data_IF_931392448053
#
_entry.id   IF_931392448053
#
_cell.length_a   1.000
_cell.length_b   1.000
_cell.length_c   1.000
_cell.angle_alpha   90.00
_cell.angle_beta   90.00
_cell.angle_gamma   90.00
#
_symmetry.space_group_name_H-M   'P 1'
#
loop_
_entity.id
_entity.type
_entity.pdbx_description
1 polymer ?
#
# COMPACT_ATOMS: atom_id res chain seq x y z
N UNK A 1 16.90 -8.37 -9.53
CA UNK A 1 18.22 -7.40 -9.66
C UNK A 1 17.88 -6.31 -10.63
N UNK A 2 18.24 -5.12 -11.40
CA UNK A 2 17.97 -4.59 -12.16
C UNK A 2 19.53 -3.85 -12.32
N UNK A 3 19.51 -4.01 -13.96
CA UNK A 3 20.68 -3.33 -14.42
C UNK A 3 20.21 -2.38 -15.30
N UNK A 4 20.44 -0.74 -14.91
CA UNK A 4 20.25 0.18 -15.62
C UNK A 4 21.21 0.43 -16.58
N UNK A 5 20.68 0.59 -17.59
CA UNK A 5 21.69 1.19 -19.25
C UNK A 5 21.84 2.79 -18.87
N UNK A 6 23.20 2.79 -19.18
CA UNK A 6 24.03 4.02 -19.22
C UNK A 6 23.33 4.78 -20.34
N UNK A 7 22.45 4.46 -21.38
CA UNK A 7 21.75 5.05 -22.22
C UNK A 7 20.48 5.18 -21.92
N UNK A 8 19.60 4.74 -20.61
CA UNK A 8 18.34 5.01 -20.29
C UNK A 8 18.47 6.44 -19.28
N UNK A 9 19.37 6.08 -18.58
CA UNK A 9 20.05 7.20 -17.71
C UNK A 9 19.87 8.65 -18.28
N UNK A 10 20.67 8.53 -19.38
CA UNK A 10 20.85 9.84 -20.59
C UNK A 10 19.67 10.30 -21.03
N UNK A 11 18.77 8.94 -20.98
CA UNK A 11 17.51 9.49 -21.70
C UNK A 11 16.65 10.58 -20.64
N UNK A 12 16.80 10.05 -19.35
CA UNK A 12 15.81 10.53 -18.33
C UNK A 12 16.54 11.77 -18.37
N UNK A 13 18.09 11.96 -17.70
CA UNK A 13 18.62 13.21 -17.53
C UNK A 13 18.32 14.26 -18.64
N UNK A 14 17.86 13.79 -19.76
CA UNK A 14 17.83 14.68 -20.96
C UNK A 14 16.52 15.28 -21.75
N UNK A 15 15.27 14.72 -20.48
CA UNK A 15 13.79 14.14 -20.71
C UNK A 15 14.07 15.58 -19.45
N UNK A 16 14.30 15.22 -18.36
CA UNK A 16 14.51 16.02 -16.92
C UNK A 16 14.93 17.88 -17.40
N UNK A 17 16.00 17.61 -18.10
CA UNK A 17 16.82 19.20 -18.12
C UNK A 17 16.55 19.59 -19.78
N UNK A 18 15.36 18.86 -20.54
CA UNK A 18 14.63 19.27 -21.42
C UNK A 18 15.83 19.63 -22.65
N UNK A 19 16.52 19.23 -22.78
CA UNK A 19 17.91 19.47 -23.71
C UNK A 19 19.05 18.02 -23.50
N UNK A 20 19.93 17.83 -24.50
CA UNK A 20 20.79 17.23 -24.74
C UNK A 20 21.66 17.30 -23.45
N UNK A 21 21.90 15.93 -22.52
CA UNK A 21 22.90 15.27 -21.91
C UNK A 21 24.15 14.62 -22.16
N UNK A 22 25.08 14.98 -21.50
CA UNK A 22 26.26 14.15 -21.60
C UNK A 22 26.59 13.52 -20.60
N UNK A 23 26.61 12.34 -20.02
CA UNK A 23 27.05 11.68 -18.97
C UNK A 23 28.90 11.79 -18.55
N UNK A 24 29.21 12.14 -17.88
CA UNK A 24 30.94 12.31 -17.54
C UNK A 24 31.53 11.30 -16.56
N UNK A 25 30.66 11.11 -15.67
CA UNK A 25 30.42 10.00 -14.43
C UNK A 25 29.53 9.49 -13.85
N UNK A 26 29.69 8.05 -13.76
CA UNK A 26 28.30 7.85 -13.16
C UNK A 26 29.51 6.48 -11.91
N UNK A 27 29.26 6.57 -10.73
CA UNK A 27 30.03 5.52 -10.15
C UNK A 27 29.49 5.30 -8.32
N UNK A 28 29.39 4.52 -7.41
CA UNK A 28 29.21 4.37 -6.44
C UNK A 28 29.51 5.68 -5.16
N UNK A 29 28.32 6.38 -4.71
CA UNK A 29 28.87 7.47 -3.63
C UNK A 29 29.98 7.30 -2.80
N UNK A 30 30.16 6.22 -1.88
CA UNK A 30 31.13 5.89 -0.94
C UNK A 30 32.01 5.16 -1.55
N UNK A 31 32.09 4.25 -3.38
CA UNK A 31 33.99 4.34 -3.65
C UNK A 31 33.85 5.22 -5.17
N UNK A 32 34.36 6.51 -4.74
CA UNK A 32 34.30 7.24 -5.79
C UNK A 32 35.55 6.64 -6.95
N UNK A 33 36.94 6.06 -6.36
CA UNK A 33 37.68 5.50 -6.96
C UNK A 33 37.97 4.17 -8.08
N UNK A 34 36.28 3.54 -8.34
CA UNK A 34 36.60 2.68 -9.18
C UNK A 34 35.15 3.62 -10.69
N UNK A 35 35.98 4.24 -11.03
CA UNK A 35 35.50 5.56 -12.06
C UNK A 35 35.77 4.72 -13.72
N UNK A 36 34.97 4.14 -14.19
CA UNK A 36 34.64 3.55 -15.24
C UNK A 36 33.21 4.05 -15.92
N UNK A 37 32.95 4.14 -17.13
CA UNK A 37 32.10 4.48 -17.91
C UNK A 37 31.43 2.96 -18.04
N UNK A 38 30.87 2.19 -17.03
CA UNK A 38 30.05 1.13 -17.05
C UNK A 38 29.02 1.36 -17.76
N UNK A 39 28.91 0.24 -18.88
CA UNK A 39 27.77 0.42 -19.95
C UNK A 39 26.69 -0.21 -19.41
N UNK A 40 26.55 -0.81 -17.87
CA UNK A 40 25.41 -1.13 -17.09
C UNK A 40 25.59 -0.47 -15.80
N UNK A 41 24.88 0.08 -14.50
CA UNK A 41 24.59 0.25 -13.28
C UNK A 41 23.98 -0.91 -12.84
N UNK A 42 25.52 -1.94 -12.32
CA UNK A 42 24.99 -3.78 -11.64
C UNK A 42 24.65 -2.68 -10.08
N UNK A 43 23.40 -3.74 -9.97
CA UNK A 43 23.15 -3.72 -8.60
C UNK A 43 22.06 -2.60 -7.95
N UNK A 44 21.98 -1.87 -9.42
CA UNK A 44 20.89 -0.83 -9.12
C UNK A 44 19.50 -1.20 -8.71
N UNK A 45 18.50 -0.73 -7.57
CA UNK A 45 17.67 -1.09 -7.21
C UNK A 45 17.47 -1.88 -5.63
N UNK A 46 18.75 -1.64 -4.96
CA UNK A 46 19.41 -1.84 -3.72
C UNK A 46 19.57 -1.09 -2.53
N UNK A 47 19.18 0.27 -2.86
CA UNK A 47 19.62 1.58 -1.33
C UNK A 47 20.77 1.87 -1.65
N UNK A 48 22.09 1.22 -3.19
CA UNK A 48 23.25 2.12 -3.00
C UNK A 48 23.17 3.44 -3.69
N UNK A 49 23.68 4.08 -3.28
CA UNK A 49 23.44 5.70 -3.95
C UNK A 49 24.53 6.01 -5.25
N UNK A 50 24.20 6.40 -6.20
CA UNK A 50 25.21 6.92 -7.14
C UNK A 50 25.53 8.22 -7.95
N UNK A 51 26.58 8.54 -7.54
CA UNK A 51 27.06 10.07 -7.75
C UNK A 51 26.95 9.88 -9.46
N UNK A 52 26.41 11.02 -10.16
CA UNK A 52 26.37 11.36 -11.39
C UNK A 52 26.58 12.56 -11.61
N UNK A 53 27.83 12.73 -12.77
CA UNK A 53 28.20 13.92 -13.07
C UNK A 53 28.01 13.90 -14.41
N UNK A 54 27.40 14.99 -15.11
CA UNK A 54 26.76 15.38 -16.70
C UNK A 54 26.64 16.74 -16.51
N UNK A 55 27.08 16.79 -18.33
CA UNK A 55 27.19 18.08 -18.79
C UNK A 55 25.49 18.60 -19.43
N UNK A 56 25.25 19.79 -19.15
CA UNK A 56 24.04 19.96 -19.96
C UNK A 56 24.49 21.47 -21.14
N UNK A 57 24.80 21.47 -22.25
CA UNK A 57 25.72 22.37 -23.10
C UNK A 57 26.97 22.89 -22.33
N UNK A 58 27.13 23.97 -21.62
CA UNK A 58 28.68 24.19 -21.16
C UNK A 58 28.52 23.99 -19.66
N UNK A 59 27.25 23.40 -18.69
CA UNK A 59 27.07 23.78 -17.59
C UNK A 59 27.35 21.73 -16.83
N UNK A 60 28.23 22.11 -16.42
CA UNK A 60 28.17 20.48 -15.25
C UNK A 60 27.84 20.69 -14.07
N UNK A 61 26.79 20.04 -14.00
CA UNK A 61 26.05 19.70 -13.14
C UNK A 61 26.19 17.83 -12.62
N UNK A 62 25.95 17.78 -11.00
CA UNK A 62 25.80 16.70 -10.42
C UNK A 62 24.38 16.27 -9.55
N UNK A 63 24.28 15.41 -9.22
CA UNK A 63 23.47 14.67 -8.63
C UNK A 63 23.36 13.21 -7.93
N UNK A 64 22.66 12.67 -6.96
CA UNK A 64 22.99 11.14 -6.75
C UNK A 64 21.47 10.76 -6.88
N UNK A 65 21.94 9.59 -7.35
CA UNK A 65 20.53 9.01 -8.00
C UNK A 65 20.33 7.05 -6.90
N UNK A 66 19.65 7.41 -6.11
CA UNK A 66 19.22 6.15 -5.20
C UNK A 66 17.74 5.44 -5.64
N UNK A 67 17.73 4.02 -5.15
CA UNK A 67 16.43 4.12 -4.90
C UNK A 67 16.43 3.11 -3.16
N UNK A 68 15.29 2.95 -3.23
CA UNK A 68 15.00 2.00 -1.71
C UNK A 68 15.05 0.55 -1.72
N UNK A 69 16.00 -0.20 -0.59
CA UNK A 69 15.81 -1.55 -0.55
C UNK A 69 14.49 -2.29 0.07
N UNK A 70 14.26 -3.19 -0.19
CA UNK A 70 13.08 -3.68 1.05
C UNK A 70 13.31 -4.00 2.16
N UNK A 71 13.01 -3.74 2.73
CA UNK A 71 12.94 -4.25 4.42
C UNK A 71 11.64 -3.99 5.27
N UNK A 72 11.88 -4.73 6.64
CA UNK A 72 10.65 -5.14 7.59
C UNK A 72 10.11 -4.08 8.22
N UNK A 73 10.69 -2.71 7.77
CA UNK A 73 9.80 -1.16 8.64
C UNK A 73 9.47 -0.23 7.72
N UNK A 74 8.26 -1.06 7.35
CA UNK A 74 7.59 -0.74 6.17
C UNK A 74 8.20 0.10 4.82
N UNK A 75 9.02 -0.57 4.55
CA UNK A 75 9.66 -0.98 2.80
C UNK A 75 9.38 -2.13 2.17
N UNK A 76 8.90 -2.80 2.40
CA UNK A 76 8.56 -4.45 2.02
C UNK A 76 8.01 -4.03 0.76
N UNK A 77 7.28 -3.22 0.56
CA UNK A 77 6.66 -3.50 -0.87
C UNK A 77 6.81 -1.80 -2.04
N UNK A 78 6.59 -2.20 -3.18
CA UNK A 78 7.36 -1.13 -3.99
C UNK A 78 6.65 0.20 -3.56
N UNK A 79 4.97 0.51 -3.60
CA UNK A 79 4.45 1.13 -3.02
C UNK A 79 5.19 1.91 -1.81
N UNK A 80 5.23 1.13 -0.67
CA UNK A 80 5.89 1.78 0.55
C UNK A 80 7.19 2.48 0.41
N UNK A 81 7.97 2.19 -0.59
CA UNK A 81 9.26 2.71 -1.19
C UNK A 81 8.47 4.21 -2.08
N UNK A 82 7.80 3.77 -2.70
CA UNK A 82 7.03 5.29 -3.52
C UNK A 82 6.77 6.38 -2.82
N UNK A 83 6.08 6.12 -1.53
CA UNK A 83 5.53 6.45 -0.51
C UNK A 83 6.61 7.67 0.21
N UNK A 84 7.39 7.18 0.69
CA UNK A 84 9.03 7.27 1.06
C UNK A 84 9.51 8.37 0.10
N UNK A 85 9.88 7.91 -1.21
CA UNK A 85 10.55 8.67 -2.33
C UNK A 85 9.27 10.08 -2.53
N UNK A 86 8.25 9.94 -2.37
CA UNK A 86 6.96 10.98 -2.80
C UNK A 86 7.52 11.94 -1.77
N UNK A 87 7.53 11.43 -0.62
CA UNK A 87 7.25 12.10 0.55
C UNK A 87 8.47 13.37 0.62
N UNK A 88 9.60 12.50 1.03
CA UNK A 88 11.02 13.03 0.44
C UNK A 88 11.28 14.38 -0.17
N UNK A 89 10.44 13.82 -1.93
CA UNK A 89 10.52 14.92 -3.05
C UNK A 89 9.99 16.01 -2.69
N UNK A 90 8.76 15.75 -2.06
CA UNK A 90 7.96 17.20 -2.13
C UNK A 90 7.99 18.06 -0.62
N UNK A 91 8.85 17.41 0.54
CA UNK A 91 9.49 18.14 1.80
C UNK A 91 10.77 18.74 1.69
N UNK A 92 11.98 17.66 0.80
CA UNK A 92 13.30 18.25 1.15
C UNK A 92 13.96 19.46 0.53
N UNK A 93 12.64 20.22 -0.41
CA UNK A 93 13.26 21.30 -0.95
C UNK A 93 12.83 22.67 -0.21
N UNK A 94 11.92 22.42 1.01
CA UNK A 94 11.35 23.26 2.05
C UNK A 94 12.00 23.39 3.24
N UNK A 95 12.60 21.74 3.62
CA UNK A 95 13.57 22.41 5.05
C UNK A 95 15.02 22.90 5.25
N UNK A 96 15.27 23.75 5.83
CA UNK A 96 16.52 24.43 5.24
C UNK A 96 17.68 23.53 5.80
N UNK A 97 18.44 23.98 4.84
CA UNK A 97 20.12 23.17 4.98
C UNK A 97 20.09 22.21 4.56
N UNK A 98 18.60 21.29 4.01
CA UNK A 98 18.53 20.40 3.70
C UNK A 98 19.15 19.65 1.98
N UNK A 99 19.52 18.61 1.60
CA UNK A 99 20.14 18.29 0.32
C UNK A 99 18.60 18.54 -0.84
N UNK A 100 18.66 19.82 -1.90
CA UNK A 100 17.78 19.51 -2.30
C UNK A 100 17.38 18.08 -3.57
N UNK A 101 16.15 18.31 -3.37
CA UNK A 101 15.62 17.12 -4.58
C UNK A 101 15.36 17.39 -5.69
N UNK A 102 15.98 17.42 -6.64
CA UNK A 102 16.01 17.31 -8.21
C UNK A 102 14.72 16.93 -8.71
N UNK A 103 14.72 15.80 -8.77
CA UNK A 103 13.38 14.76 -9.24
C UNK A 103 13.16 13.57 -8.70
N UNK A 104 11.99 12.71 -8.86
CA UNK A 104 11.59 11.63 -8.16
C UNK A 104 10.55 11.11 -9.20
N UNK A 105 11.13 9.45 -9.33
CA UNK A 105 10.81 8.85 -10.74
C UNK A 105 10.66 7.50 -10.37
N UNK A 106 10.10 6.89 -11.92
CA UNK A 106 9.95 5.07 -11.60
C UNK A 106 11.16 4.37 -12.54
N UNK A 107 10.86 3.38 -12.22
CA UNK A 107 11.59 2.54 -13.03
C UNK A 107 11.16 1.66 -14.12
N UNK A 108 10.48 1.89 -15.06
CA UNK A 108 9.54 0.99 -16.18
C UNK A 108 10.20 -0.72 -15.92
N UNK A 109 9.04 -1.38 -16.28
CA UNK A 109 9.34 -3.29 -16.52
C UNK A 109 10.71 -3.20 -17.63
N UNK A 110 10.56 -2.10 -18.35
CA UNK A 110 11.45 -2.16 -19.14
C UNK A 110 12.94 -1.72 -19.40
N UNK A 111 13.28 -1.10 -17.61
CA UNK A 111 14.20 -0.59 -17.14
C UNK A 111 14.74 0.66 -17.50
N UNK A 112 13.44 1.34 -18.18
CA UNK A 112 13.41 3.01 -18.30
C UNK A 112 13.19 3.46 -17.14
N UNK A 113 14.13 4.63 -17.19
CA UNK A 113 13.76 5.67 -15.88
C UNK A 113 12.71 6.95 -16.25
N UNK A 114 11.65 7.05 -15.94
CA UNK A 114 10.76 8.53 -16.18
C UNK A 114 10.47 9.00 -14.82
N UNK A 115 10.42 10.56 -15.23
CA UNK A 115 10.22 11.39 -14.06
C UNK A 115 8.28 11.32 -13.83
N UNK A 116 8.36 11.33 -11.90
CA UNK A 116 6.84 11.63 -11.92
C UNK A 116 7.09 12.93 -11.26
N UNK A 117 7.96 13.46 -10.94
CA UNK A 117 8.38 14.69 -9.95
C UNK A 117 7.44 16.09 -10.14
N UNK A 118 6.96 16.12 -11.61
CA UNK A 118 5.81 17.00 -11.48
C UNK A 118 4.28 16.08 -11.88
N UNK A 119 4.23 16.21 -10.35
CA UNK A 119 2.78 15.65 -10.35
C UNK A 119 1.92 16.70 -9.13
N UNK A 120 0.58 16.33 -8.93
CA UNK A 120 -0.15 17.48 -8.42
C UNK A 120 -1.15 16.17 -7.48
N UNK A 121 -1.12 14.84 -8.43
CA UNK A 121 -1.86 13.97 -7.99
C UNK A 121 -1.70 12.79 -8.82
N UNK A 122 -2.29 11.58 -7.54
CA UNK A 122 -2.41 10.53 -8.42
C UNK A 122 -3.78 9.80 -8.67
N UNK A 123 -3.94 9.23 -9.65
CA UNK A 123 -5.47 8.83 -10.12
C UNK A 123 -5.51 7.66 -10.24
N UNK A 124 -6.50 6.52 -9.93
CA UNK A 124 -6.84 5.30 -10.31
C UNK A 124 -8.18 5.33 -10.95
N UNK A 125 -7.89 4.34 -12.32
CA UNK A 125 -8.64 4.40 -13.48
C UNK A 125 -8.60 2.87 -13.17
N UNK A 126 -10.49 2.02 -12.59
CA UNK A 126 -10.60 0.99 -12.89
C UNK A 126 -12.09 0.72 -13.93
N UNK A 127 -12.27 -0.50 -14.22
CA UNK A 127 -13.00 -1.05 -14.68
C UNK A 127 -14.41 -0.76 -14.24
N UNK A 128 -15.74 -0.16 -14.83
CA UNK A 128 -17.18 0.09 -14.29
C UNK A 128 -17.57 -1.43 -13.57
N UNK A 129 -17.85 -1.63 -12.85
CA UNK A 129 -18.86 -2.42 -12.24
C UNK A 129 -19.96 -2.58 -12.27
N UNK A 130 -21.11 -3.34 -12.43
CA UNK A 130 -22.37 -3.38 -12.63
C UNK A 130 -23.39 -4.29 -11.69
N UNK A 131 -24.18 -3.97 -10.71
CA UNK A 131 -24.62 -4.64 -9.79
C UNK A 131 -25.30 -4.01 -8.56
N UNK A 132 -25.78 -4.41 -7.55
CA UNK A 132 -26.12 -3.23 -6.48
C UNK A 132 -25.47 -4.16 -5.04
N UNK A 133 -24.98 -3.16 -3.94
CA UNK A 133 -24.06 -3.50 -2.96
C UNK A 133 -25.03 -4.93 -1.95
N UNK A 134 -24.28 -5.41 -1.28
CA UNK A 134 -24.39 -6.11 -0.61
C UNK A 134 -24.92 -5.66 0.68
N UNK A 135 -24.98 -4.78 1.03
CA UNK A 135 -25.24 -4.16 2.58
C UNK A 135 -27.03 -4.29 2.24
N UNK A 136 -27.07 -3.91 0.86
CA UNK A 136 -28.89 -3.25 0.19
C UNK A 136 -29.38 -4.92 0.47
N UNK A 137 -29.07 -6.03 0.82
CA UNK A 137 -29.68 -7.09 1.21
C UNK A 137 -30.26 -7.11 2.62
N UNK A 138 -28.79 -6.74 3.37
CA UNK A 138 -28.42 -6.52 4.78
C UNK A 138 -29.87 -5.01 5.63
N UNK A 139 -29.68 -4.45 4.54
CA UNK A 139 -30.92 -3.10 4.85
C UNK A 139 -32.39 -4.23 4.46
N UNK A 140 -32.77 -4.85 3.52
CA UNK A 140 -33.85 -5.38 3.48
C UNK A 140 -33.93 -6.29 4.43
N UNK A 141 -33.01 -7.64 4.97
CA UNK A 141 -33.63 -8.21 6.04
C UNK A 141 -33.61 -7.57 6.97
N UNK A 142 -32.87 -6.50 7.47
CA UNK A 142 -33.49 -6.14 8.30
C UNK A 142 -34.75 -5.14 8.60
N UNK A 143 -34.66 -4.27 7.95
CA UNK A 143 -36.58 -3.60 7.78
C UNK A 143 -37.80 -4.42 7.54
N UNK A 144 -37.66 -5.73 6.59
CA UNK A 144 -38.48 -6.64 6.48
C UNK A 144 -38.82 -7.39 7.42
N UNK A 145 -37.33 -7.99 7.96
CA UNK A 145 -37.54 -9.39 9.05
C UNK A 145 -37.47 -10.43 8.05
N UNK A 146 -37.09 -10.26 7.14
CA UNK A 146 -37.17 -11.49 5.93
C UNK A 146 -35.57 -11.88 5.54
N UNK A 147 -35.46 -13.05 5.73
CA UNK A 147 -35.04 -13.74 5.06
C UNK A 147 -35.22 -14.53 4.31
N UNK A 148 -34.52 -14.81 2.90
CA UNK A 148 -34.58 -15.29 1.58
C UNK A 148 -33.77 -16.54 1.69
N UNK A 149 -34.30 -17.35 0.60
CA UNK A 149 -32.84 -18.44 -0.01
C UNK A 149 -31.67 -18.17 -0.89
N UNK A 150 -31.80 -16.79 -1.13
CA UNK A 150 -31.04 -15.95 -2.25
C UNK A 150 -30.03 -15.64 -1.05
N UNK A 151 -30.52 -15.07 0.29
CA UNK A 151 -29.48 -14.53 0.76
C UNK A 151 -28.59 -15.51 1.39
N UNK A 152 -29.12 -16.46 2.24
CA UNK A 152 -28.20 -17.83 2.46
C UNK A 152 -27.11 -18.45 1.12
N UNK A 153 -27.89 -18.25 0.29
CA UNK A 153 -27.06 -18.79 -1.03
C UNK A 153 -25.88 -17.65 -1.49
N UNK A 154 -26.65 -16.34 -0.95
CA UNK A 154 -24.99 -15.25 -1.27
C UNK A 154 -24.43 -15.78 -0.36
N UNK A 155 -24.50 -15.75 0.71
CA UNK A 155 -23.63 -15.45 2.19
C UNK A 155 -22.56 -17.00 1.73
N UNK A 156 -23.25 -17.97 1.43
CA UNK A 156 -22.61 -19.24 1.06
C UNK A 156 -21.23 -19.27 -0.18
N UNK A 157 -21.82 -18.06 -0.78
CA UNK A 157 -21.07 -18.10 -2.61
C UNK A 157 -20.09 -16.79 -1.34
N UNK A 158 -20.36 -16.15 -0.92
CA UNK A 158 -18.83 -15.32 -0.38
C UNK A 158 -18.07 -15.91 0.77
N UNK A 159 -18.69 -16.85 0.89
CA UNK A 159 -17.68 -17.80 2.72
C UNK A 159 -16.69 -18.69 1.48
N UNK A 160 -17.29 -19.03 0.47
CA UNK A 160 -16.40 -19.99 -0.85
C UNK A 160 -15.43 -19.12 -1.35
N UNK A 161 -15.73 -18.12 -1.46
CA UNK A 161 -15.12 -17.11 -2.23
C UNK A 161 -13.89 -17.02 -1.06
N UNK A 162 -14.10 -16.56 0.11
CA UNK A 162 -13.19 -15.78 0.75
C UNK A 162 -12.12 -17.29 1.32
N UNK A 163 -12.55 -18.16 1.59
CA UNK A 163 -12.01 -19.61 1.85
C UNK A 163 -11.06 -19.60 0.21
N UNK A 164 -11.55 -20.11 -0.82
CA UNK A 164 -10.37 -19.69 -2.14
C UNK A 164 -9.74 -18.74 -2.12
N UNK A 165 -9.78 -17.16 -1.30
CA UNK A 165 -8.25 -16.21 -1.53
C UNK A 165 -7.57 -16.66 -0.42
N UNK A 166 -7.93 -17.35 0.65
CA UNK A 166 -7.24 -17.41 2.02
C UNK A 166 -6.43 -18.51 1.61
N UNK A 167 -6.47 -19.80 0.99
CA UNK A 167 -6.23 -21.07 0.71
C UNK A 167 -4.60 -20.56 -0.04
N UNK A 168 -4.31 -19.35 -0.49
CA UNK A 168 -2.56 -19.10 -1.46
C UNK A 168 -2.24 -18.15 0.33
N UNK A 169 -1.16 -19.56 0.91
CA UNK A 169 -0.12 -19.18 2.04
C UNK A 169 1.01 -18.60 1.17
N UNK A 170 1.70 -17.96 2.34
CA UNK A 170 3.07 -17.40 2.08
C UNK A 170 3.95 -17.43 3.09
N UNK A 171 5.21 -18.15 2.96
CA UNK A 171 6.31 -18.18 4.33
C UNK A 171 6.94 -16.82 4.34
N UNK A 172 6.44 -15.93 4.94
CA UNK A 172 6.88 -14.39 4.99
C UNK A 172 6.43 -14.27 6.50
N UNK A 173 6.86 -14.55 7.65
CA UNK A 173 6.76 -14.18 9.07
C UNK A 173 6.82 -12.68 9.52
N UNK A 174 7.66 -11.50 8.49
CA UNK A 174 7.76 -10.33 8.87
C UNK A 174 6.53 -9.90 8.07
N UNK A 175 5.94 -10.06 7.01
CA UNK A 175 4.46 -9.87 6.64
C UNK A 175 3.35 -9.85 7.26
N UNK A 176 3.39 -11.12 8.14
CA UNK A 176 2.43 -11.32 9.31
C UNK A 176 2.77 -10.20 10.56
N UNK A 177 4.07 -9.93 10.99
CA UNK A 177 4.05 -9.12 12.13
C UNK A 177 3.89 -7.84 11.48
N UNK A 178 4.14 -7.48 10.35
CA UNK A 178 3.54 -5.85 9.73
C UNK A 178 2.34 -5.96 9.27
N UNK A 179 1.23 -7.14 9.20
CA UNK A 179 -0.09 -6.96 8.91
C UNK A 179 -0.68 -6.41 9.96
N UNK A 180 -0.17 -7.53 11.56
CA UNK A 180 -0.91 -6.94 12.97
C UNK A 180 -0.21 -5.65 13.32
N UNK A 181 0.90 -4.92 13.05
CA UNK A 181 1.22 -3.96 13.27
C UNK A 181 0.20 -2.63 12.84
N UNK A 182 0.24 -3.11 10.90
CA UNK A 182 -0.78 -2.30 10.87
C UNK A 182 -2.29 -2.16 11.11
N UNK A 183 -3.03 -3.37 10.56
CA UNK A 183 -3.83 -3.14 11.93
C UNK A 183 -4.10 -2.09 12.95
N UNK A 184 -3.18 -2.80 13.69
CA UNK A 184 -3.50 -1.70 15.02
C UNK A 184 -2.91 0.07 15.08
N UNK A 185 -1.78 -0.03 14.18
CA UNK A 185 -1.27 1.34 14.36
C UNK A 185 -1.63 2.18 12.75
N UNK A 186 -1.79 1.77 11.83
CA UNK A 186 -1.75 2.63 10.59
C UNK A 186 -3.09 3.46 10.49
N UNK A 187 -3.08 4.17 10.18
CA UNK A 187 -4.06 5.87 10.35
C UNK A 187 -5.45 5.28 9.65
N UNK A 188 -5.10 3.96 8.72
CA UNK A 188 -6.23 3.85 8.24
C UNK A 188 -7.36 2.73 8.83
N UNK A 189 -6.64 2.36 9.95
CA UNK A 189 -7.53 0.74 10.87
C UNK A 189 -7.46 1.62 12.17
N UNK A 190 -6.90 0.53 12.96
CA UNK A 190 -7.97 0.91 14.53
C UNK A 190 -7.21 1.88 15.18
N UNK A 191 -6.28 2.54 15.25
CA UNK A 191 -5.48 4.30 15.71
C UNK A 191 -6.48 5.21 15.14
N UNK A 192 -6.20 4.77 13.63
CA UNK A 192 -6.99 6.10 12.82
C UNK A 192 -8.68 5.95 12.81
N UNK A 193 -9.42 5.30 12.97
CA UNK A 193 -10.47 4.82 13.76
C UNK A 193 -10.96 5.75 14.87
N UNK A 194 -9.88 5.62 15.87
CA UNK A 194 -10.18 5.87 17.03
C UNK A 194 -10.54 7.27 17.32
N UNK A 195 -9.31 8.32 16.34
CA UNK A 195 -8.37 9.25 15.91
C UNK A 195 -10.37 10.31 15.14
N UNK A 196 -11.14 9.13 14.94
CA UNK A 196 -11.90 10.00 13.87
C UNK A 196 -13.29 10.15 14.99
N UNK A 197 -12.92 9.69 15.98
CA UNK A 197 -14.56 10.14 17.19
C UNK A 197 -14.29 11.23 17.97
N UNK A 198 -15.27 11.78 17.89
CA UNK A 198 -15.45 12.54 18.99
C UNK A 198 -14.80 12.85 20.35
N UNK A 199 -14.31 13.62 20.92
CA UNK A 199 -13.94 13.26 22.07
C UNK A 199 -15.00 13.02 23.13
N UNK A 200 -16.15 13.67 22.63
CA UNK A 200 -17.14 13.72 23.70
C UNK A 200 -18.76 12.69 23.10
N UNK A 201 -18.30 12.06 22.60
CA UNK A 201 -19.45 11.41 22.06
C UNK A 201 -20.13 10.79 23.03
N UNK A 202 -21.88 10.85 23.05
CA UNK A 202 -22.82 10.37 23.33
C UNK A 202 -22.93 9.25 24.27
N UNK A 203 -22.49 8.48 23.51
CA UNK A 203 -22.58 6.62 22.85
C UNK A 203 -21.31 5.98 23.82
N UNK A 204 -20.13 7.10 23.76
CA UNK A 204 -19.07 6.59 24.60
C UNK A 204 -18.82 6.40 26.16
N UNK A 205 -18.48 5.69 26.67
CA UNK A 205 -17.87 5.82 28.75
C UNK A 205 -16.74 6.80 28.06
N UNK A 206 -16.36 7.33 29.44
CA UNK A 206 -14.81 7.74 29.58
C UNK A 206 -14.15 6.82 29.24
N UNK A 207 -12.68 7.58 29.09
CA UNK A 207 -11.69 6.48 28.46
C UNK A 207 -11.86 5.32 27.75
N UNK A 208 -13.67 4.80 27.34
CA UNK A 208 -13.66 3.40 26.61
C UNK A 208 -12.66 2.96 25.11
N UNK A 209 -12.18 4.22 24.43
CA UNK A 209 -11.61 4.00 23.17
C UNK A 209 -10.06 4.02 23.71
N UNK A 210 -9.50 4.85 24.72
CA UNK A 210 -8.27 4.54 25.22
C UNK A 210 -8.21 2.93 25.87
N UNK A 211 -9.17 2.57 26.61
CA UNK A 211 -9.02 0.94 27.46
C UNK A 211 -9.36 0.06 25.96
N UNK A 212 -9.92 0.05 24.77
CA UNK A 212 -9.89 -0.40 23.57
C UNK A 212 -8.61 -0.82 22.45
N UNK A 213 -8.29 0.16 22.85
CA UNK A 213 -6.44 0.48 21.78
C UNK A 213 -5.72 -0.36 23.16
N UNK A 214 -5.57 -0.49 24.18
CA UNK A 214 -4.35 -1.19 24.99
C UNK A 214 -4.77 -2.42 24.97
N UNK A 215 -6.49 -2.89 24.58
CA UNK A 215 -6.44 -4.06 24.58
C UNK A 215 -6.05 -4.43 23.14
N UNK A 216 -6.35 -3.56 22.03
CA UNK A 216 -6.01 -4.06 21.01
C UNK A 216 -4.11 -4.64 20.77
N UNK A 217 -3.29 -3.57 21.82
CA UNK A 217 -1.62 -3.58 22.09
C UNK A 217 -1.84 -4.84 22.59
N UNK A 218 -2.03 -5.32 23.42
CA UNK A 218 -1.94 -6.82 24.22
C UNK A 218 -2.20 -8.00 23.17
N UNK A 219 -3.32 -7.60 22.22
CA UNK A 219 -3.63 -9.21 21.18
C UNK A 219 -2.61 -8.91 20.51
N UNK A 220 -2.08 -7.27 19.66
CA UNK A 220 -1.33 -7.77 18.91
C UNK A 220 0.21 -8.44 19.32
N UNK A 221 1.12 -8.40 20.48
CA UNK A 221 2.07 -9.28 21.53
C UNK A 221 1.23 -10.54 21.28
N UNK A 222 -0.04 -11.04 21.84
CA UNK A 222 -0.01 -11.96 21.48
C UNK A 222 -0.25 -13.24 19.96
N UNK A 223 -0.90 -12.13 19.06
CA UNK A 223 -0.64 -12.44 17.89
C UNK A 223 0.50 -12.70 16.77
N UNK A 224 1.75 -11.65 17.59
CA UNK A 224 2.52 -11.39 16.65
C UNK A 224 3.38 -12.82 16.39
N UNK A 225 3.44 -14.03 17.22
CA UNK A 225 3.87 -15.32 17.14
C UNK A 225 3.43 -16.06 16.45
N UNK A 226 2.37 -15.90 15.81
CA UNK A 226 1.51 -16.67 15.11
C UNK A 226 1.57 -16.58 13.61
N UNK A 227 2.85 -16.38 12.87
CA UNK A 227 3.24 -16.31 11.88
C UNK A 227 2.48 -17.30 10.73
N UNK A 228 2.45 -18.60 11.06
CA UNK A 228 2.44 -19.38 10.03
C UNK A 228 0.44 -19.63 9.44
N UNK A 229 -0.60 -18.72 10.06
CA UNK A 229 -1.42 -18.60 10.02
C UNK A 229 -1.55 -17.66 8.46
N UNK A 230 -0.68 -16.77 8.21
CA UNK A 230 -0.63 -15.81 6.79
C UNK A 230 -0.80 -16.18 5.35
N UNK A 231 -1.85 -15.37 5.41
CA UNK A 231 -2.36 -15.79 3.83
C UNK A 231 -2.81 -14.52 3.52
N UNK A 232 -3.15 -14.94 1.76
CA UNK A 232 -3.67 -14.05 1.21
C UNK A 232 -4.88 -13.22 1.79
N UNK A 233 -5.46 -12.13 1.50
CA UNK A 233 -6.42 -11.49 2.44
C UNK A 233 -7.11 -10.89 1.21
N UNK A 234 -8.56 -10.37 1.48
CA UNK A 234 -8.90 -8.85 0.98
C UNK A 234 -8.68 -7.92 1.66
N UNK A 235 -8.40 -8.03 2.79
CA UNK A 235 -8.34 -7.29 3.93
C UNK A 235 -9.25 -6.01 3.87
N UNK A 236 -10.40 -5.91 3.46
CA UNK A 236 -11.55 -4.68 4.11
C UNK A 236 -12.84 -5.71 3.70
N UNK A 237 -12.97 -7.30 3.88
CA UNK A 237 -14.29 -8.12 3.05
C UNK A 237 -15.22 -7.66 4.15
N UNK A 238 -16.22 -6.20 3.64
CA UNK A 238 -17.24 -6.19 4.44
C UNK A 238 -18.94 -6.09 3.16
N UNK A 239 -19.91 -5.97 3.59
CA UNK A 239 -20.93 -5.87 2.44
C UNK A 239 -20.85 -4.59 1.45
N UNK A 240 -20.38 -3.57 1.97
CA UNK A 240 -20.18 -2.32 1.51
C UNK A 240 -19.29 -2.49 -0.27
N UNK A 241 -18.14 -3.76 0.36
CA UNK A 241 -17.32 -3.52 -1.09
C UNK A 241 -17.47 -5.21 -1.74
N UNK A 242 -18.80 -5.72 -1.67
CA UNK A 242 -19.68 -6.22 -2.72
C UNK A 242 -20.49 -6.16 -3.66
N UNK A 243 -20.27 -6.36 -4.68
CA UNK A 243 -21.23 -5.68 -5.76
C UNK A 243 -22.30 -7.07 -6.16
N UNK A 244 -23.00 -7.21 -5.84
CA UNK A 244 -24.17 -8.42 -6.60
C UNK A 244 -24.50 -8.10 -7.76
N UNK A 245 -24.18 -8.81 -9.22
CA UNK A 245 -25.15 -8.67 -10.17
C UNK A 245 -26.18 -9.34 -10.90
N UNK A 246 -26.44 -10.71 -10.54
CA UNK A 246 -27.36 -11.23 -10.26
C UNK A 246 -27.10 -12.59 -9.17
N UNK A 247 -28.20 -13.43 -8.59
CA UNK A 247 -27.91 -14.27 -8.02
C UNK A 247 -26.90 -14.65 -7.01
N UNK A 248 -25.69 -15.26 -7.21
CA UNK A 248 -24.44 -15.73 -5.93
C UNK A 248 -23.26 -14.95 -7.56
N UNK A 249 -23.65 -14.13 -8.73
CA UNK A 249 -22.78 -13.69 -8.99
C UNK A 249 -22.04 -12.24 -8.32
N UNK A 250 -20.99 -12.17 -8.29
CA UNK A 250 -20.43 -10.90 -7.82
C UNK A 250 -19.13 -10.50 -7.98
N UNK A 251 -18.66 -8.92 -7.34
CA UNK A 251 -17.35 -8.77 -7.98
C UNK A 251 -17.17 -7.95 -6.30
N UNK A 252 -15.99 -8.18 -6.01
CA UNK A 252 -15.26 -7.98 -4.97
C UNK A 252 -14.35 -6.20 -5.03
N UNK A 253 -14.57 -5.51 -4.44
CA UNK A 253 -14.42 -4.09 -4.20
C UNK A 253 -13.14 -3.48 -3.45
N UNK A 254 -12.38 -2.39 -3.44
CA UNK A 254 -11.42 -1.97 -2.26
C UNK A 254 -10.68 -2.68 -1.92
N UNK A 255 -9.46 -3.04 -2.17
CA UNK A 255 -8.07 -4.19 -1.47
C UNK A 255 -7.04 -3.09 -1.38
N UNK A 256 -7.26 -2.07 -0.52
CA UNK A 256 -6.52 -1.08 -0.54
C UNK A 256 -5.79 -1.30 1.33
N UNK A 257 -6.24 -2.51 1.71
CA UNK A 257 -5.70 -2.02 3.21
C UNK A 257 -4.00 -3.03 3.40
N UNK A 258 -4.05 -4.26 2.86
CA UNK A 258 -3.12 -5.66 3.09
C UNK A 258 -3.27 -6.62 1.80
N UNK A 259 -2.38 -7.05 0.94
CA UNK A 259 -2.54 -7.97 0.44
C UNK A 259 -2.28 -9.52 0.99
N UNK A 260 -1.68 -9.36 2.60
CA UNK A 260 -1.21 -10.80 3.20
C UNK A 260 -1.48 -10.54 4.43
N UNK A 261 -2.45 -11.40 5.76
CA UNK A 261 -2.55 -10.94 6.88
C UNK A 261 -3.22 -12.30 6.95
N UNK A 262 -3.80 -12.25 8.41
CA UNK A 262 -5.22 -13.53 8.95
C UNK A 262 -5.92 -13.77 8.38
N UNK A 263 -7.07 -14.66 8.19
CA UNK A 263 -8.22 -15.25 7.38
C UNK A 263 -9.36 -14.63 8.61
N UNK A 264 -8.83 -14.39 9.39
CA UNK A 264 -9.90 -14.49 10.49
C UNK A 264 -10.20 -12.73 10.08
N UNK A 265 -9.51 -11.98 10.00
CA UNK A 265 -9.91 -10.55 9.74
C UNK A 265 -10.87 -10.54 9.06
N UNK A 266 -10.92 -10.82 7.13
CA UNK A 266 -12.23 -11.15 6.68
C UNK A 266 -12.96 -11.48 7.35
N UNK A 267 -12.97 -12.82 7.59
CA UNK A 267 -14.19 -13.20 8.26
C UNK A 267 -15.00 -12.62 9.53
N UNK A 268 -13.98 -11.85 10.27
CA UNK A 268 -14.30 -11.22 11.34
C UNK A 268 -15.18 -9.35 10.73
N UNK A 269 -14.94 -9.02 9.86
CA UNK A 269 -14.98 -7.88 9.00
C UNK A 269 -16.21 -8.23 8.52
N UNK A 270 -16.65 -9.17 7.41
CA UNK A 270 -17.95 -9.96 6.86
C UNK A 270 -18.82 -10.00 7.83
N UNK A 271 -18.92 -10.99 8.93
CA UNK A 271 -20.00 -11.49 9.98
C UNK A 271 -20.47 -10.22 11.06
N UNK A 272 -19.09 -9.46 11.29
CA UNK A 272 -19.22 -8.34 12.72
C UNK A 272 -20.94 -7.45 11.85
N UNK A 273 -20.93 -7.31 10.39
CA UNK A 273 -22.01 -6.35 10.16
C UNK A 273 -23.53 -7.35 10.45
N UNK A 274 -23.56 -8.38 9.92
CA UNK A 274 -24.82 -9.37 10.33
C UNK A 274 -25.20 -9.13 11.84
N UNK A 275 -24.46 -8.70 12.83
CA UNK A 275 -24.89 -8.25 13.91
C UNK A 275 -24.94 -6.92 14.33
N UNK A 276 -24.31 -6.01 13.38
CA UNK A 276 -24.65 -4.41 13.29
C UNK A 276 -25.90 -4.19 12.68
N UNK A 277 -26.14 -4.91 11.93
CA UNK A 277 -27.09 -4.87 11.23
C UNK A 277 -28.66 -5.13 11.69
N UNK A 278 -28.21 -6.23 12.78
CA UNK A 278 -29.48 -6.58 13.67
C UNK A 278 -29.53 -5.97 14.86
N UNK A 279 -28.77 -5.30 15.11
CA UNK A 279 -28.57 -4.15 16.59
C UNK A 279 -29.42 -2.84 16.00
N UNK A 280 -29.18 -2.64 15.21
CA UNK A 280 -30.13 -1.44 14.33
C UNK A 280 -31.53 -1.34 14.64
N UNK A 281 -32.18 -2.80 14.98
CA UNK A 281 -33.73 -2.84 15.03
C UNK A 281 -33.79 -2.50 16.84
N UNK A 282 -33.00 -2.44 17.67
CA UNK A 282 -33.18 -2.13 19.09
C UNK A 282 -32.44 -0.76 19.72
#
# INVERSE_FOLDING_TARGET
MVDLALSALRDYLSSLEKRNVEIVRVGGLQKPKRTKLVGKLKGFGYGTPYLIEYKVGRKVKSGVLETMRAGGFGHDFSWDRAQSLLFAHCTYNRLPKHVRSVDVGILTKKSELRSVGDFSEFFLLTEKVQGQGYYRDLERIRDSGIMTDLDVRRCAALSEYIARVHKVKKEAPDLYVRAVRDLVGHGECIMGLIDSYEEEADFLEKDELREIEKKCVDWRWKLKSKSRSLCRVHGDFHPFNIMFRKGTDFTALDRSRSEWGEAADDVASMSINYLLFSIQLH
#
